data_IF_518956147254
#
_entry.id   IF_518956147254
#
_cell.length_a   1.000
_cell.length_b   1.000
_cell.length_c   1.000
_cell.angle_alpha   90.00
_cell.angle_beta   90.00
_cell.angle_gamma   90.00
#
_symmetry.space_group_name_H-M   'P 1'
#
loop_
_entity.id
_entity.type
_entity.pdbx_description
1 polymer ?
#
# COMPACT_ATOMS: atom_id res chain seq x y z
N UNK A 1 13.78 -4.24 -17.63
CA UNK A 1 13.96 -5.68 -16.80
C UNK A 1 13.01 -5.68 -15.62
N UNK A 2 12.89 -4.95 -14.88
CA UNK A 2 11.34 -4.67 -14.11
C UNK A 2 10.14 -5.37 -14.58
N UNK A 3 9.23 -4.63 -15.81
CA UNK A 3 8.58 -4.74 -16.54
C UNK A 3 8.47 -6.31 -17.02
N UNK A 4 9.33 -6.91 -17.17
CA UNK A 4 9.41 -8.34 -17.29
C UNK A 4 9.20 -9.28 -16.34
N UNK A 5 10.03 -8.66 -15.56
CA UNK A 5 10.02 -9.64 -13.59
C UNK A 5 7.83 -9.48 -13.36
N UNK A 6 7.51 -8.44 -13.43
CA UNK A 6 5.82 -8.31 -13.32
C UNK A 6 5.23 -9.05 -14.30
N UNK A 7 5.42 -8.72 -15.46
CA UNK A 7 4.83 -9.90 -15.92
C UNK A 7 5.06 -11.56 -15.98
N UNK A 8 6.19 -12.17 -15.59
CA UNK A 8 6.31 -13.19 -14.76
C UNK A 8 6.17 -13.37 -13.66
N UNK A 9 5.92 -12.82 -12.86
CA UNK A 9 5.23 -12.75 -11.32
C UNK A 9 4.03 -13.73 -11.49
N UNK A 10 3.57 -14.89 -10.75
CA UNK A 10 3.02 -16.32 -10.37
C UNK A 10 3.19 -16.33 -9.13
N UNK A 11 1.70 -15.90 -8.85
CA UNK A 11 1.64 -16.55 -7.02
C UNK A 11 -0.37 -16.20 -6.59
N UNK A 12 -0.70 -17.05 -5.84
CA UNK A 12 -2.15 -16.60 -5.89
C UNK A 12 -2.54 -15.21 -5.11
N UNK A 13 -1.86 -14.52 -4.16
CA UNK A 13 -2.09 -13.34 -3.84
C UNK A 13 -1.50 -11.82 -4.59
N UNK A 14 -1.02 -12.17 -5.81
CA UNK A 14 -0.76 -11.19 -7.03
C UNK A 14 -1.31 -11.30 -8.41
N UNK A 15 -1.53 -9.99 -8.35
CA UNK A 15 -2.27 -9.32 -9.27
C UNK A 15 -1.56 -9.77 -10.77
N UNK A 16 -1.65 -10.35 -11.56
CA UNK A 16 -0.88 -10.35 -12.70
C UNK A 16 -0.62 -9.37 -13.53
N UNK A 17 -0.05 -8.76 -14.34
CA UNK A 17 0.77 -7.68 -14.77
C UNK A 17 0.16 -8.29 -15.84
N UNK A 18 -0.25 -7.31 -17.32
CA UNK A 18 -0.56 -7.75 -18.70
C UNK A 18 0.48 -7.16 -19.37
N UNK A 19 0.77 -5.87 -19.07
CA UNK A 19 1.58 -4.96 -19.48
C UNK A 19 1.60 -3.57 -19.62
N UNK A 20 1.74 -2.77 -20.88
CA UNK A 20 1.72 -1.39 -20.40
C UNK A 20 1.80 -1.00 -22.14
N UNK A 21 0.38 -0.30 -22.67
CA UNK A 21 0.39 0.25 -23.96
C UNK A 21 -0.06 1.42 -23.89
N UNK A 22 -0.04 1.88 -25.50
CA UNK A 22 -0.07 3.31 -25.72
C UNK A 22 -1.68 3.11 -26.09
N UNK A 23 -2.85 4.13 -26.41
CA UNK A 23 -3.82 4.05 -26.70
C UNK A 23 -3.84 4.73 -28.38
N UNK A 24 -5.02 5.18 -28.47
CA UNK A 24 -5.02 6.01 -30.34
C UNK A 24 -4.75 7.85 -29.57
N UNK A 25 -4.61 8.20 -28.45
CA UNK A 25 -4.78 8.89 -27.68
C UNK A 25 -2.98 9.32 -27.17
N UNK A 26 -2.41 8.20 -27.23
CA UNK A 26 -0.99 8.42 -26.89
C UNK A 26 -1.10 8.23 -25.34
N UNK A 27 -1.93 8.06 -24.77
CA UNK A 27 -2.11 7.69 -23.60
C UNK A 27 -1.59 6.43 -22.57
N UNK A 28 -0.18 6.56 -21.98
CA UNK A 28 -0.08 5.21 -21.02
C UNK A 28 -0.83 4.76 -20.47
N UNK A 29 -1.27 3.51 -21.01
CA UNK A 29 -2.15 2.06 -20.22
C UNK A 29 -1.36 1.32 -19.11
N UNK A 30 -1.41 0.99 -17.93
CA UNK A 30 -0.76 0.14 -17.10
C UNK A 30 -2.08 -0.73 -17.11
N UNK A 31 -1.47 -2.31 -17.52
CA UNK A 31 -3.01 -3.18 -17.46
C UNK A 31 -2.65 -4.54 -16.74
N UNK A 32 -3.56 -4.28 -15.86
CA UNK A 32 -3.74 -5.78 -15.00
C UNK A 32 -4.61 -6.42 -15.18
N UNK A 33 -4.82 -8.04 -14.81
CA UNK A 33 -5.90 -8.62 -14.35
C UNK A 33 -7.02 -7.84 -13.67
N UNK A 34 -8.16 -8.02 -14.29
CA UNK A 34 -9.69 -7.26 -13.56
C UNK A 34 -10.37 -8.25 -12.62
N UNK A 35 -10.12 -7.62 -11.37
CA UNK A 35 -10.66 -8.25 -10.24
C UNK A 35 -11.95 -7.79 -9.49
N UNK A 36 -12.98 -8.88 -9.88
CA UNK A 36 -14.58 -8.32 -9.66
C UNK A 36 -15.34 -7.94 -8.74
N UNK A 37 -14.31 -8.16 -7.28
CA UNK A 37 -14.98 -7.42 -6.27
C UNK A 37 -14.97 -6.46 -5.29
N UNK A 38 -13.75 -5.35 -6.95
CA UNK A 38 -13.12 -4.02 -6.04
C UNK A 38 -12.21 -4.03 -5.45
N UNK A 39 -11.82 -3.01 -5.07
CA UNK A 39 -11.06 -3.38 -4.06
C UNK A 39 -11.08 -3.16 -2.35
N UNK A 40 -10.14 -3.64 -1.48
CA UNK A 40 -10.35 -3.55 -0.62
C UNK A 40 -10.40 -2.53 0.81
N UNK A 41 -11.03 -1.51 -0.24
CA UNK A 41 -10.98 -0.28 0.30
C UNK A 41 -12.44 -0.55 0.20
N UNK A 42 -13.37 -0.15 -0.75
CA UNK A 42 -14.56 -0.55 -1.24
C UNK A 42 -15.53 -1.71 -0.06
N UNK A 43 -14.66 -2.77 0.66
CA UNK A 43 -15.54 -3.55 1.05
C UNK A 43 -15.10 -3.02 2.80
N UNK A 44 -13.68 -2.82 3.02
CA UNK A 44 -13.76 -1.64 4.66
C UNK A 44 -14.63 -0.96 4.97
N UNK A 45 -14.76 0.07 3.83
CA UNK A 45 -16.19 1.11 4.39
C UNK A 45 -17.71 0.52 3.64
N UNK A 46 -17.44 -0.55 3.54
CA UNK A 46 -19.33 -0.83 2.66
C UNK A 46 -19.81 -1.48 4.58
N UNK A 47 -20.81 -0.29 5.07
CA UNK A 47 -21.79 -0.77 6.01
C UNK A 47 -22.80 -2.04 5.75
N UNK A 48 -22.64 -2.36 4.82
CA UNK A 48 -23.98 -3.21 4.62
C UNK A 48 -22.94 -4.35 4.63
N UNK A 49 -21.61 -4.73 4.47
CA UNK A 49 -20.45 -5.83 4.65
C UNK A 49 -20.53 -6.71 5.72
N UNK A 50 -20.53 -7.17 6.04
CA UNK A 50 -20.35 -8.13 7.65
C UNK A 50 -18.83 -8.36 7.65
N UNK A 51 -17.77 -7.65 7.94
CA UNK A 51 -16.27 -8.43 7.73
C UNK A 51 -15.90 -8.93 9.35
N UNK A 52 -16.15 -10.59 9.73
CA UNK A 52 -15.87 -10.86 10.46
C UNK A 52 -14.46 -11.31 10.99
N UNK A 53 -14.01 -11.94 12.07
CA UNK A 53 -12.49 -12.38 12.32
C UNK A 53 -12.29 -13.40 11.39
N UNK A 54 -13.09 -14.54 10.43
CA UNK A 54 -12.65 -14.82 9.78
C UNK A 54 -11.85 -14.05 8.35
N UNK A 55 -12.62 -13.55 8.11
CA UNK A 55 -12.41 -12.62 6.55
C UNK A 55 -11.25 -11.57 7.18
N UNK A 56 -11.53 -10.99 8.17
CA UNK A 56 -9.72 -9.90 8.89
C UNK A 56 -8.70 -11.38 8.70
N UNK A 57 -9.01 -11.90 9.08
CA UNK A 57 -7.63 -13.06 8.74
C UNK A 57 -7.39 -13.84 7.57
N UNK A 58 -7.97 -14.15 6.67
CA UNK A 58 -8.04 -14.13 5.34
C UNK A 58 -7.53 -13.39 4.89
N UNK A 59 -8.04 -12.16 4.56
CA UNK A 59 -7.58 -10.90 4.15
C UNK A 59 -6.41 -10.76 4.15
N UNK A 60 -5.88 -10.54 5.41
CA UNK A 60 -4.47 -10.14 6.46
C UNK A 60 -3.57 -11.27 6.08
N UNK A 61 -3.84 -12.35 5.90
CA UNK A 61 -3.14 -13.34 5.03
C UNK A 61 -2.76 -13.58 3.51
N UNK A 62 -3.68 -13.07 3.39
CA UNK A 62 -3.87 -12.69 1.53
C UNK A 62 -2.48 -12.19 1.10
N UNK A 63 -2.84 -10.41 1.61
CA UNK A 63 -1.80 -9.63 1.60
C UNK A 63 -0.77 -9.87 1.72
N UNK A 64 -0.45 -10.38 2.93
CA UNK A 64 0.97 -10.94 3.85
C UNK A 64 1.76 -11.94 2.32
N UNK A 65 1.06 -13.13 2.06
CA UNK A 65 1.77 -13.91 1.57
C UNK A 65 2.21 -13.52 -0.12
N UNK A 66 1.20 -12.35 -0.85
CA UNK A 66 1.50 -11.43 -1.54
C UNK A 66 3.12 -10.76 -1.64
N UNK A 67 3.07 -9.97 -0.27
CA UNK A 67 4.30 -9.18 0.23
C UNK A 67 5.43 -10.21 0.31
N UNK A 68 5.33 -11.54 0.69
CA UNK A 68 6.46 -12.75 0.84
C UNK A 68 6.83 -13.09 -0.60
N UNK A 69 6.01 -13.00 -1.35
CA UNK A 69 6.42 -13.46 -2.68
C UNK A 69 6.88 -12.33 -3.18
N UNK A 70 6.72 -10.89 -3.25
CA UNK A 70 7.29 -9.70 -4.12
C UNK A 70 8.25 -9.53 -3.07
N UNK A 71 8.58 -9.33 -1.61
CA UNK A 71 10.33 -9.70 -1.05
C UNK A 71 11.48 -10.53 -1.64
N UNK A 72 10.86 -11.51 -1.67
CA UNK A 72 11.56 -12.86 -2.83
C UNK A 72 11.76 -13.04 -3.87
N UNK A 73 11.11 -11.94 -4.81
CA UNK A 73 11.79 -11.87 -6.08
C UNK A 73 12.52 -11.03 -6.51
N UNK A 74 12.86 -10.85 -7.93
CA UNK A 74 12.92 -9.92 -8.35
C UNK A 74 12.92 -8.48 -8.21
N UNK A 75 11.17 -8.51 -8.03
CA UNK A 75 10.67 -6.96 -8.18
C UNK A 75 11.00 -6.85 -6.65
N UNK A 76 11.04 -7.23 -5.51
CA UNK A 76 11.69 -7.07 -4.16
C UNK A 76 10.72 -5.96 -2.85
N UNK A 77 9.51 -5.40 -3.65
CA UNK A 77 8.87 -4.21 -2.82
C UNK A 77 7.58 -3.76 -3.28
N UNK A 78 6.75 -3.90 -3.31
CA UNK A 78 5.58 -3.69 -3.76
C UNK A 78 5.70 -1.87 -3.20
N UNK A 79 6.05 -1.11 -2.85
CA UNK A 79 6.64 0.54 -2.64
C UNK A 79 5.45 0.96 -2.68
N UNK A 80 4.04 0.89 -2.76
CA UNK A 80 3.16 1.57 -2.84
C UNK A 80 1.75 0.70 -2.47
N UNK A 81 2.06 0.06 -0.90
CA UNK A 81 0.64 -0.51 -0.71
C UNK A 81 -0.24 0.10 0.16
N UNK A 82 -1.46 -0.20 -0.42
CA UNK A 82 -2.34 0.71 0.38
C UNK A 82 -3.76 -0.37 0.24
N UNK A 83 -5.08 0.24 0.65
CA UNK A 83 -5.80 -0.80 0.62
C UNK A 83 -6.37 -0.80 -0.82
N UNK A 84 -6.40 0.32 -1.48
CA UNK A 84 -6.40 0.72 -3.24
C UNK A 84 -5.64 -0.43 -4.14
N UNK A 85 -4.62 -0.88 -3.50
CA UNK A 85 -3.74 -1.34 -4.41
C UNK A 85 -3.98 -3.13 -3.95
N UNK A 86 -4.80 -3.22 -2.76
CA UNK A 86 -5.17 -4.95 -3.07
C UNK A 86 -6.61 -4.84 -3.38
N UNK A 87 -6.67 -5.63 -4.55
CA UNK A 87 -8.11 -5.86 -5.69
C UNK A 87 -8.85 -7.20 -5.08
N UNK A 88 -9.58 -7.14 -5.02
CA UNK A 88 -10.57 -8.82 -4.78
C UNK A 88 -11.12 -9.52 -5.76
N UNK A 89 -10.60 -10.45 -6.18
CA UNK A 89 -11.34 -11.68 -6.98
C UNK A 89 -12.58 -12.24 -6.86
N UNK A 90 -13.11 -13.13 -8.05
CA UNK A 90 -14.23 -13.38 -7.79
C UNK A 90 -14.49 -14.75 -6.47
N UNK A 91 -13.27 -15.25 -6.06
CA UNK A 91 -12.79 -16.00 -4.80
C UNK A 91 -12.93 -15.60 -3.62
N UNK A 92 -13.24 -14.14 -3.68
CA UNK A 92 -12.48 -13.59 -1.84
C UNK A 92 -11.15 -13.43 -1.86
N UNK A 93 -10.19 -13.74 -2.78
CA UNK A 93 -8.84 -13.50 -2.50
C UNK A 93 -8.59 -12.24 -2.87
N UNK A 94 -7.46 -11.89 -1.83
CA UNK A 94 -7.04 -10.82 -2.04
C UNK A 94 -5.68 -10.85 -3.19
N UNK A 95 -5.51 -9.75 -3.80
CA UNK A 95 -4.45 -9.76 -5.42
C UNK A 95 -4.09 -8.33 -5.28
N UNK A 96 -2.62 -8.48 -4.75
CA UNK A 96 -1.88 -6.93 -4.79
C UNK A 96 -1.24 -6.57 -6.54
N UNK A 97 -1.95 -5.35 -7.09
CA UNK A 97 -1.98 -4.65 -7.41
C UNK A 97 -0.64 -3.55 -7.41
N UNK A 98 -0.64 -2.87 -8.60
CA UNK A 98 0.23 -1.60 -8.82
C UNK A 98 1.64 -1.93 -8.02
N UNK A 99 2.30 -3.11 -7.76
CA UNK A 99 3.65 -3.13 -7.35
C UNK A 99 4.81 -3.02 -7.96
N UNK A 100 5.71 -2.65 -7.62
CA UNK A 100 6.92 -1.96 -8.09
C UNK A 100 6.86 -0.87 -9.46
N UNK A 101 5.84 -0.24 -9.75
CA UNK A 101 5.64 0.91 -10.92
C UNK A 101 5.57 2.28 -9.80
N UNK A 102 5.46 2.54 -8.86
CA UNK A 102 5.41 4.14 -8.17
C UNK A 102 6.64 4.67 -8.69
N UNK A 103 7.73 4.35 -8.29
CA UNK A 103 9.29 4.94 -8.45
C UNK A 103 9.28 5.00 -9.88
N UNK A 104 9.17 4.24 -10.47
CA UNK A 104 8.91 4.04 -12.24
C UNK A 104 8.24 5.39 -12.89
N UNK A 105 6.61 5.58 -12.53
CA UNK A 105 5.87 6.49 -12.60
C UNK A 105 6.70 7.82 -12.32
N UNK A 106 7.03 7.68 -11.38
CA UNK A 106 7.43 9.39 -11.06
C UNK A 106 8.45 9.72 -11.24
N UNK A 107 9.62 8.94 -11.82
CA UNK A 107 10.72 9.18 -12.65
C UNK A 107 10.52 9.31 -14.21
N UNK A 108 9.35 9.25 -14.81
CA UNK A 108 8.93 9.49 -15.98
C UNK A 108 8.16 10.88 -16.06
N UNK A 109 7.30 11.09 -14.89
CA UNK A 109 6.51 11.96 -14.88
C UNK A 109 7.92 13.28 -14.19
N UNK A 110 9.06 13.11 -14.02
CA UNK A 110 9.70 13.90 -13.67
C UNK A 110 10.71 14.20 -14.72
N UNK A 111 10.91 13.10 -15.82
CA UNK A 111 11.60 13.56 -17.11
C UNK A 111 10.72 13.64 -17.82
N UNK A 112 9.39 14.50 -17.98
CA UNK A 112 8.34 14.88 -18.65
C UNK A 112 8.09 13.76 -19.77
N UNK A 113 8.51 12.47 -19.79
CA UNK A 113 7.63 11.28 -20.72
C UNK A 113 7.00 10.92 -20.57
N UNK A 114 6.00 11.47 -18.96
CA UNK A 114 4.37 11.26 -19.20
C UNK A 114 4.28 12.56 -18.47
N UNK A 115 2.81 12.95 -18.29
CA UNK A 115 2.29 14.03 -17.55
C UNK A 115 1.10 13.32 -17.34
N UNK A 116 0.71 13.37 -15.56
CA UNK A 116 0.07 13.22 -15.35
C UNK A 116 -0.99 13.75 -15.32
N UNK A 117 -2.27 13.53 -15.52
CA UNK A 117 -3.79 14.30 -15.68
C UNK A 117 -4.76 13.64 -14.97
N UNK A 118 -4.87 14.30 -13.52
CA UNK A 118 -5.88 13.89 -12.73
C UNK A 118 -7.18 14.12 -13.79
N UNK A 119 -7.74 12.76 -13.12
CA UNK A 119 -9.29 12.84 -13.53
C UNK A 119 -10.57 13.51 -13.26
N UNK A 120 -10.34 14.53 -13.61
CA UNK A 120 -11.09 16.12 -13.13
C UNK A 120 -12.49 15.62 -13.24
N UNK A 121 -13.63 14.19 -13.47
CA UNK A 121 -14.73 14.14 -13.33
C UNK A 121 -14.93 14.54 -11.51
N UNK A 122 -16.16 15.25 -11.33
CA UNK A 122 -16.68 15.36 -9.89
C UNK A 122 -17.17 14.19 -9.19
N UNK A 123 -17.67 13.10 -9.85
CA UNK A 123 -18.39 12.03 -9.05
C UNK A 123 -17.20 10.97 -8.52
N UNK A 124 -16.39 10.75 -9.41
CA UNK A 124 -15.53 9.48 -8.79
C UNK A 124 -14.72 9.39 -7.89
N UNK A 125 -15.31 8.62 -7.33
CA UNK A 125 -14.43 8.30 -5.63
C UNK A 125 -12.77 7.80 -6.35
N UNK A 126 -12.45 7.86 -7.26
CA UNK A 126 -11.18 7.35 -7.88
C UNK A 126 -9.97 8.69 -7.80
N UNK A 127 -10.34 10.15 -7.36
CA UNK A 127 -9.55 11.32 -6.95
C UNK A 127 -10.07 10.85 -5.03
N UNK A 128 -10.47 10.59 -4.73
CA UNK A 128 -10.19 10.64 -3.41
C UNK A 128 -9.48 9.56 -2.81
N UNK A 129 -8.96 8.50 -4.17
CA UNK A 129 -8.32 7.35 -3.71
C UNK A 129 -6.85 7.52 -3.86
N UNK A 130 -6.40 8.65 -4.49
CA UNK A 130 -5.23 8.80 -4.08
C UNK A 130 -4.76 9.91 -3.16
N UNK A 131 -5.45 10.47 -2.78
CA UNK A 131 -5.54 11.82 -1.53
C UNK A 131 -5.17 10.80 -0.03
N UNK A 132 -5.20 9.48 0.21
CA UNK A 132 -5.03 9.41 1.26
C UNK A 132 -3.81 8.30 1.39
N UNK A 133 -2.87 8.15 0.26
CA UNK A 133 -2.05 7.07 -0.41
C UNK A 133 -0.70 7.70 0.39
N UNK A 134 -0.48 8.84 1.14
CA UNK A 134 0.62 9.43 1.51
C UNK A 134 0.59 8.80 3.46
N UNK A 135 -0.69 8.56 3.84
CA UNK A 135 -0.70 7.90 5.33
C UNK A 135 -0.57 6.53 5.10
N UNK A 136 -0.35 5.42 4.13
CA UNK A 136 0.16 4.29 4.41
C UNK A 136 1.82 4.32 3.84
N UNK A 137 2.38 4.81 3.28
CA UNK A 137 3.79 5.03 3.40
C UNK A 137 4.70 6.07 4.58
N UNK A 138 5.85 5.08 4.24
CA UNK A 138 6.78 5.11 6.18
C UNK A 138 7.22 6.77 5.87
N UNK A 139 7.50 7.46 6.82
CA UNK A 139 7.57 8.83 7.01
C UNK A 139 9.11 8.80 6.38
N UNK A 140 9.76 7.98 6.80
CA UNK A 140 11.64 7.68 5.73
C UNK A 140 11.51 7.80 4.13
N UNK A 141 10.28 7.24 3.58
CA UNK A 141 10.20 7.17 1.79
C UNK A 141 9.63 8.43 1.85
N UNK A 142 8.45 8.60 2.34
CA UNK A 142 7.93 10.26 2.14
C UNK A 142 8.84 11.25 1.98
N UNK A 143 9.82 11.31 2.90
CA UNK A 143 11.25 12.13 3.12
C UNK A 143 12.11 11.86 1.85
N UNK A 144 12.39 10.82 1.20
CA UNK A 144 13.27 10.07 0.23
C UNK A 144 12.70 10.88 -0.76
N UNK A 145 10.90 10.51 -1.21
CA UNK A 145 10.40 11.11 -2.66
C UNK A 145 10.70 12.48 -2.41
N UNK A 146 9.97 13.59 -1.51
CA UNK A 146 10.16 14.61 -1.60
C UNK A 146 11.72 15.22 -1.91
N UNK A 147 13.03 14.65 -1.65
CA UNK A 147 14.39 15.11 -1.87
C UNK A 147 14.24 14.83 -3.31
N UNK A 148 13.62 13.40 -3.97
CA UNK A 148 13.87 13.16 -5.24
C UNK A 148 12.95 14.16 -6.15
N UNK A 149 11.79 14.83 -5.72
CA UNK A 149 11.18 15.86 -5.95
C UNK A 149 11.72 17.40 -6.15
N UNK A 150 12.39 17.47 -5.39
CA UNK A 150 13.23 18.70 -5.44
C UNK A 150 14.18 18.69 -6.21
N UNK A 151 15.37 17.61 -6.25
CA UNK A 151 16.44 17.04 -6.99
C UNK A 151 15.66 18.03 -8.72
N UNK A 152 17.06 18.09 -9.17
CA UNK A 152 17.25 19.24 -10.46
C UNK A 152 17.40 17.82 -11.51
N UNK A 153 16.92 17.92 -12.43
CA UNK A 153 16.77 16.88 -13.97
C UNK A 153 18.52 16.51 -14.12
N UNK A 154 19.85 16.63 -14.15
CA UNK A 154 20.58 16.32 -14.59
C UNK A 154 20.95 15.61 -12.70
N UNK A 155 20.34 15.43 -12.02
CA UNK A 155 20.88 14.42 -10.67
C UNK A 155 20.49 13.22 -10.59
N UNK A 156 21.33 12.55 -10.08
CA UNK A 156 20.86 10.95 -10.41
C UNK A 156 19.35 11.02 -9.23
N UNK A 157 18.91 10.36 -9.84
CA UNK A 157 17.37 9.60 -9.07
C UNK A 157 18.14 9.04 -7.61
N UNK A 158 17.91 9.49 -6.20
CA UNK A 158 18.20 8.91 -4.98
C UNK A 158 17.23 7.58 -4.46
N UNK A 159 18.08 6.58 -5.24
CA UNK A 159 17.68 5.09 -4.84
C UNK A 159 17.93 4.73 -3.52
N UNK A 160 17.35 4.24 -2.69
CA UNK A 160 16.45 2.99 -1.71
C UNK A 160 17.35 1.67 -1.40
N UNK A 161 17.78 1.23 -0.49
CA UNK A 161 18.11 0.13 -0.89
C UNK A 161 16.75 -0.90 -1.22
N UNK A 162 16.81 -2.14 -1.20
CA UNK A 162 15.52 -3.18 -1.08
C UNK A 162 15.15 -3.31 -0.01
N UNK A 163 16.21 -3.90 0.70
CA UNK A 163 15.66 -3.39 2.53
C UNK A 163 15.15 -2.83 2.80
N UNK A 164 15.35 -1.28 2.96
CA UNK A 164 14.66 -0.06 3.19
C UNK A 164 13.19 -0.16 2.61
N UNK A 165 12.59 -0.49 1.59
CA UNK A 165 11.78 -0.52 0.65
C UNK A 165 10.83 -1.77 1.40
N UNK A 166 11.10 -2.66 1.43
CA UNK A 166 10.92 -3.76 2.09
C UNK A 166 10.07 -3.16 3.28
N UNK A 167 10.84 -2.36 4.31
CA UNK A 167 10.39 -1.78 5.36
C UNK A 167 9.59 -0.92 5.49
N UNK A 168 9.42 -0.57 4.35
CA UNK A 168 7.96 0.55 3.89
C UNK A 168 7.09 -0.09 3.80
N UNK A 169 7.05 -1.15 3.30
CA UNK A 169 5.74 -2.38 2.81
C UNK A 169 4.90 -3.01 3.97
N UNK A 170 6.40 -3.25 4.92
CA UNK A 170 5.72 -3.16 6.37
C UNK A 170 4.97 -2.07 7.05
N UNK A 171 5.27 -1.10 7.24
CA UNK A 171 4.56 0.42 7.53
C UNK A 171 2.78 0.37 7.13
N UNK A 172 3.03 0.20 5.48
CA UNK A 172 1.79 0.43 4.81
C UNK A 172 1.02 -1.15 5.35
N UNK A 173 1.43 -2.01 5.33
CA UNK A 173 0.91 -3.13 6.16
C UNK A 173 0.25 -2.71 7.07
N UNK A 174 0.99 -2.50 8.36
CA UNK A 174 0.51 -2.27 9.31
C UNK A 174 -0.90 -1.39 8.94
N UNK A 175 -1.19 -0.11 8.55
CA UNK A 175 -2.25 0.43 8.52
C UNK A 175 -3.50 -0.10 7.69
N UNK A 176 -3.25 -1.03 6.98
CA UNK A 176 -4.30 -2.01 6.39
C UNK A 176 -4.30 -2.85 7.29
N UNK A 177 -3.99 -3.30 7.90
CA UNK A 177 -4.41 -4.76 9.22
C UNK A 177 -5.34 -3.84 9.83
N UNK A 178 -4.64 -2.71 10.46
CA UNK A 178 -5.88 -2.23 11.60
C UNK A 178 -6.88 -1.73 10.75
N UNK A 179 -6.74 -1.06 9.71
CA UNK A 179 -8.31 -0.26 9.35
C UNK A 179 -9.00 -1.81 8.73
N UNK A 180 -8.68 -3.07 8.38
CA UNK A 180 -9.17 -4.31 8.27
C UNK A 180 -10.03 -4.77 9.35
N UNK A 181 -9.25 -4.55 10.39
CA UNK A 181 -9.76 -5.03 11.95
C UNK A 181 -10.35 -4.26 12.18
N UNK A 182 -10.67 -2.77 12.31
CA UNK A 182 -11.39 -1.76 13.04
C UNK A 182 -12.62 -1.07 12.36
N UNK A 183 -11.89 -1.17 10.94
CA UNK A 183 -13.13 -0.21 9.64
C UNK A 183 -12.66 1.40 9.66
N UNK A 184 -11.69 1.86 10.13
CA UNK A 184 -11.38 3.28 10.37
C UNK A 184 -9.89 3.61 10.42
N UNK A 185 -9.51 4.44 9.90
CA UNK A 185 -8.25 4.61 9.51
C UNK A 185 -7.29 4.79 11.13
N UNK A 186 -6.24 4.44 12.02
CA UNK A 186 -5.21 4.25 12.71
C UNK A 186 -5.10 5.90 13.55
N UNK A 187 -6.06 6.96 12.77
CA UNK A 187 -6.02 8.06 13.76
C UNK A 187 -7.61 8.51 14.27
N UNK A 188 -7.08 9.82 15.48
CA UNK A 188 -8.09 10.11 15.98
C UNK A 188 -9.96 10.31 15.36
N UNK A 189 -10.91 9.97 15.86
CA UNK A 189 -12.45 10.11 15.04
C UNK A 189 -12.09 11.75 14.47
N UNK A 190 -11.86 12.79 15.30
CA UNK A 190 -11.89 13.80 14.90
C UNK A 190 -10.45 14.41 13.69
N UNK A 191 -9.78 13.58 13.48
CA UNK A 191 -8.87 13.88 12.62
C UNK A 191 -9.45 14.70 10.87
N UNK A 192 -9.15 15.56 10.58
CA UNK A 192 -8.70 16.29 9.26
C UNK A 192 -7.67 15.14 7.99
N UNK A 193 -8.49 14.07 8.09
CA UNK A 193 -7.36 13.45 7.07
C UNK A 193 -6.69 14.30 5.79
N UNK A 194 -7.47 15.09 5.49
CA UNK A 194 -6.85 16.26 4.24
C UNK A 194 -5.78 16.74 4.55
N UNK A 195 -6.04 17.71 5.72
CA UNK A 195 -4.65 18.01 6.47
C UNK A 195 -3.74 17.91 7.00
N UNK A 196 -4.33 16.32 7.35
CA UNK A 196 -3.03 15.11 7.83
C UNK A 196 -2.41 14.51 6.90
N UNK A 197 -2.93 14.66 5.55
CA UNK A 197 -1.93 14.24 4.18
C UNK A 197 -1.15 15.38 4.07
N UNK A 198 -1.96 16.28 3.63
CA UNK A 198 -0.76 17.54 3.17
C UNK A 198 0.32 18.51 4.15
N UNK A 199 -0.27 17.43 5.98
CA UNK A 199 1.20 18.27 6.43
C UNK A 199 2.31 16.91 6.82
N UNK A 200 2.05 15.73 5.99
CA UNK A 200 3.03 14.54 6.10
C UNK A 200 3.57 14.31 4.75
N UNK A 201 2.79 14.85 3.92
CA UNK A 201 3.14 14.37 2.31
C UNK A 201 4.89 14.95 1.91
N UNK A 202 5.41 15.65 2.79
CA UNK A 202 6.94 15.70 2.48
C UNK A 202 7.86 15.52 3.17
N UNK A 203 7.22 14.87 4.17
CA UNK A 203 8.29 13.79 5.09
C UNK A 203 8.81 14.63 6.19
N UNK A 204 8.32 16.37 6.43
CA UNK A 204 8.79 16.52 7.13
C UNK A 204 8.37 16.90 8.55
N UNK A 205 6.79 16.49 8.58
CA UNK A 205 6.22 15.80 10.16
C UNK A 205 5.84 14.41 9.89
N UNK A 206 6.24 13.98 10.95
CA UNK A 206 5.89 12.83 11.47
C UNK A 206 4.53 12.73 11.77
N UNK A 207 3.32 12.14 12.02
CA UNK A 207 2.05 11.86 12.91
C UNK A 207 2.09 10.33 12.80
N UNK A 208 2.44 9.77 14.06
CA UNK A 208 2.43 8.66 14.18
C UNK A 208 0.85 7.63 14.50
N UNK A 209 0.83 6.64 13.60
CA UNK A 209 -1.04 5.67 13.56
C UNK A 209 -1.05 5.60 14.87
N UNK A 210 -2.05 5.43 16.09
CA UNK A 210 -2.13 4.77 16.87
C UNK A 210 -3.70 3.90 16.89
N UNK A 211 -3.49 3.34 17.60
CA UNK A 211 -4.53 2.09 18.52
C UNK A 211 -5.26 2.51 19.12
N UNK A 212 -6.48 3.11 18.93
CA UNK A 212 -7.51 3.70 20.00
C UNK A 212 -7.62 3.25 21.17
N UNK A 213 -7.99 3.93 22.47
CA UNK A 213 -8.41 2.92 23.65
C UNK A 213 -9.36 2.58 23.41
N UNK A 214 -10.36 2.81 23.13
CA UNK A 214 -12.03 2.10 22.72
C UNK A 214 -11.75 0.57 21.86
N UNK A 215 -10.67 0.51 20.66
CA UNK A 215 -10.77 -0.46 20.09
C UNK A 215 -10.32 -1.68 20.96
N UNK A 216 -10.81 -2.75 20.81
CA UNK A 216 -10.24 -3.65 21.92
C UNK A 216 -9.76 -4.50 20.85
N UNK A 217 -8.56 -5.55 21.10
CA UNK A 217 -7.95 -6.39 20.61
C UNK A 217 -6.85 -7.23 21.52
N UNK A 218 -6.92 -8.54 21.36
CA UNK A 218 -5.39 -8.48 21.43
C UNK A 218 -4.20 -8.36 22.15
N UNK A 219 -3.72 -7.78 23.27
CA UNK A 219 -2.44 -7.13 23.58
C UNK A 219 -1.05 -7.50 22.14
N UNK A 220 -0.94 -8.82 22.22
CA UNK A 220 0.19 -9.26 21.42
C UNK A 220 0.03 -8.92 19.88
N UNK A 221 -1.55 -8.96 19.18
CA UNK A 221 -1.66 -8.30 17.74
C UNK A 221 -1.60 -6.75 18.21
N UNK A 222 -2.26 -6.26 19.24
CA UNK A 222 -2.19 -4.29 19.13
C UNK A 222 -0.71 -3.86 19.12
N UNK A 223 0.46 -4.85 19.78
CA UNK A 223 1.61 -4.55 19.97
C UNK A 223 2.29 -5.16 18.61
N UNK A 224 1.88 -6.04 18.16
CA UNK A 224 2.59 -6.29 16.47
C UNK A 224 2.12 -5.40 15.77
N UNK A 225 0.67 -4.80 15.64
CA UNK A 225 0.33 -3.23 14.38
C UNK A 225 0.95 -2.33 15.12
N UNK A 226 1.16 -1.80 16.11
CA UNK A 226 2.26 -0.68 17.29
C UNK A 226 3.42 -0.92 16.67
N UNK A 227 4.37 -2.02 16.16
CA UNK A 227 5.72 -2.43 15.87
C UNK A 227 5.71 -2.10 14.21
N UNK A 228 4.44 -2.46 14.12
CA UNK A 228 4.69 -2.30 12.01
C UNK A 228 4.83 -0.54 12.02
N UNK A 229 4.58 0.18 12.95
CA UNK A 229 4.58 1.98 12.42
C UNK A 229 5.84 2.26 13.16
N UNK A 230 7.01 1.58 13.68
CA UNK A 230 8.16 1.95 14.57
C UNK A 230 9.33 3.28 13.39
N UNK A 231 9.30 4.32 14.38
CA UNK A 231 9.97 5.25 13.67
C UNK A 231 11.42 4.94 12.96
N UNK A 232 11.82 3.53 13.80
CA UNK A 232 13.04 3.14 12.98
C UNK A 232 12.72 1.87 12.43
N UNK A 233 12.83 2.27 10.97
CA UNK A 233 12.65 1.28 10.04
C UNK A 233 12.92 0.04 10.29
N UNK A 234 14.21 -0.83 11.23
CA UNK A 234 15.01 -1.60 11.04
C UNK A 234 14.29 -2.58 12.43
N UNK A 235 13.46 -1.96 13.36
CA UNK A 235 12.54 -2.57 14.27
C UNK A 235 11.83 -2.81 14.45
N UNK A 236 11.19 -2.32 13.13
CA UNK A 236 9.60 -3.13 12.02
C UNK A 236 9.91 -4.60 12.16
N UNK A 237 8.63 -5.21 12.40
CA UNK A 237 8.92 -6.82 12.35
C UNK A 237 9.05 -7.60 11.16
N UNK A 238 9.53 -8.61 11.14
CA UNK A 238 9.52 -9.39 9.98
C UNK A 238 8.16 -10.09 9.40
N UNK A 239 8.52 -10.02 8.24
CA UNK A 239 6.94 -10.90 7.65
C UNK A 239 6.73 -12.49 8.79
N UNK A 240 7.83 -12.90 8.98
CA UNK A 240 7.82 -14.33 9.64
C UNK A 240 7.32 -13.93 11.01
N UNK A 241 7.87 -13.07 11.38
CA UNK A 241 6.75 -12.41 13.11
C UNK A 241 5.82 -12.18 12.91
N UNK A 242 5.10 -11.65 11.57
CA UNK A 242 3.89 -11.08 11.69
C UNK A 242 3.15 -11.96 11.23
N UNK A 243 3.56 -13.40 10.28
CA UNK A 243 2.92 -14.46 10.03
C UNK A 243 2.04 -15.09 11.47
N UNK A 244 3.57 -16.07 11.92
CA UNK A 244 3.09 -16.39 13.14
C UNK A 244 2.19 -15.60 14.74
N UNK A 245 2.05 -14.53 14.64
CA UNK A 245 1.31 -13.79 15.16
C UNK A 245 -0.36 -14.00 14.96
N UNK A 246 -0.27 -13.55 13.51
CA UNK A 246 -1.57 -13.27 12.60
C UNK A 246 -2.12 -15.44 12.67
N UNK A 247 -1.55 -15.97 12.81
CA UNK A 247 -1.73 -17.32 12.65
C UNK A 247 -2.38 -17.97 13.88
N UNK A 248 -1.43 -17.09 14.81
CA UNK A 248 -1.85 -17.38 16.69
C UNK A 248 -3.22 -16.91 17.33
N UNK A 249 -3.42 -15.48 16.45
CA UNK A 249 -5.08 -14.58 16.83
C UNK A 249 -6.02 -14.91 15.80
N UNK A 250 -5.48 -15.00 14.74
CA UNK A 250 -6.74 -14.40 13.54
C UNK A 250 -7.16 -15.72 13.15
N UNK A 251 -7.58 -16.69 13.67
CA UNK A 251 -8.02 -17.90 13.34
C UNK A 251 -8.88 -17.85 11.61
N UNK A 252 -9.29 -18.43 10.82
CA UNK A 252 -10.19 -18.17 10.26
C UNK A 252 -10.60 -19.99 10.55
#
# INVERSE_FOLDING_TARGET
MLLVWMKQAVHDNINPFLGISFNEKEELLIVWKFCSRGTLQDIIYNENITLDQKFHGAFIRDILAGLEYLHASSIGCHGALSTWSCLIDRNWMIKLTDYGIADPLERWEKQQAINVEAVKDTDDKTQATQATSALYEAPELLKNREKNRQRRMDQDWMKQSQFRRQLGDIYGFGIIMYEIIFRALPFPDNTDITALVESIKDGSKVVKPQIQSNKVLNMDLTNLIADCWNGTPEMRPSLRRIKLNIDTYLKV
#
